data_IF_597943501816
#
_entry.id   IF_597943501816
#
_cell.length_a   1.000
_cell.length_b   1.000
_cell.length_c   1.000
_cell.angle_alpha   90.00
_cell.angle_beta   90.00
_cell.angle_gamma   90.00
#
_symmetry.space_group_name_H-M   'P 1'
#
loop_
_entity.id
_entity.type
_entity.pdbx_description
1 polymer ?
#
# COMPACT_ATOMS: atom_id res chain seq x y z
N UNK A 1 -12.36 30.50 -33.20
CA UNK A 1 -12.22 29.70 -31.87
C UNK A 1 -11.87 29.96 -31.03
N UNK A 2 -12.75 29.01 -29.43
CA UNK A 2 -12.81 29.48 -28.80
C UNK A 2 -11.46 28.17 -27.72
N UNK A 3 -10.80 29.44 -27.89
CA UNK A 3 -9.26 28.89 -26.58
C UNK A 3 -9.71 28.31 -25.30
N UNK A 4 -9.89 27.11 -25.03
CA UNK A 4 -10.29 26.56 -23.78
C UNK A 4 -9.05 26.46 -23.24
N UNK A 5 -9.08 27.13 -21.83
CA UNK A 5 -7.76 27.03 -21.23
C UNK A 5 -7.15 25.37 -20.80
N UNK A 6 -5.56 24.94 -20.96
CA UNK A 6 -5.66 23.28 -20.74
C UNK A 6 -4.30 23.87 -20.07
N UNK A 7 -4.15 22.41 -19.37
CA UNK A 7 -3.02 22.87 -18.63
C UNK A 7 -1.61 22.26 -19.62
N UNK A 8 -0.62 23.21 -18.56
CA UNK A 8 1.21 23.16 -19.50
C UNK A 8 1.97 21.55 -19.33
N UNK A 9 0.74 20.67 -18.52
CA UNK A 9 1.74 19.34 -18.73
C UNK A 9 0.35 18.41 -18.72
N UNK A 10 0.26 16.69 -19.21
CA UNK A 10 -0.30 16.08 -19.40
C UNK A 10 -1.21 15.30 -18.20
N UNK A 11 -2.64 15.07 -17.86
CA UNK A 11 -3.45 14.60 -16.95
C UNK A 11 -2.38 13.24 -16.71
N UNK A 12 -2.92 12.51 -15.20
CA UNK A 12 -2.49 11.22 -15.25
C UNK A 12 -3.05 10.22 -15.98
N UNK A 13 -4.72 10.33 -16.68
CA UNK A 13 -5.17 9.95 -17.24
C UNK A 13 -4.88 9.91 -19.06
N UNK A 14 -4.44 10.72 -18.94
CA UNK A 14 -3.86 11.12 -20.68
C UNK A 14 -2.53 10.37 -20.49
N UNK A 15 -1.89 9.73 -19.80
CA UNK A 15 -0.67 8.91 -20.16
C UNK A 15 -1.11 7.61 -19.59
N UNK A 16 -2.03 7.27 -19.12
CA UNK A 16 -2.19 6.07 -19.09
C UNK A 16 -4.03 5.83 -18.65
N UNK A 17 -4.80 5.84 -19.98
CA UNK A 17 -5.78 5.84 -20.27
C UNK A 17 -6.22 4.32 -19.61
N UNK A 18 -6.00 3.37 -19.59
CA UNK A 18 -6.52 2.37 -18.42
C UNK A 18 -5.50 1.84 -17.81
N UNK A 19 -6.28 0.57 -17.07
CA UNK A 19 -4.87 -0.62 -16.47
C UNK A 19 -4.30 -1.01 -17.42
N UNK A 20 -4.18 -1.58 -18.32
CA UNK A 20 -3.60 -2.19 -19.20
C UNK A 20 -2.16 -1.32 -19.94
N UNK A 21 -2.50 -0.37 -20.28
CA UNK A 21 -1.67 0.77 -20.61
C UNK A 21 -0.40 0.54 -19.28
N UNK A 22 -0.46 1.42 -17.79
CA UNK A 22 -0.11 1.34 -17.06
C UNK A 22 0.81 0.00 -16.34
N UNK A 23 0.01 -1.08 -16.67
CA UNK A 23 0.34 -2.69 -16.21
C UNK A 23 1.62 -2.86 -16.89
N UNK A 24 1.52 -2.54 -18.49
CA UNK A 24 2.53 -2.73 -19.14
C UNK A 24 3.89 -1.73 -19.03
N UNK A 25 3.73 -0.70 -19.17
CA UNK A 25 5.03 0.40 -18.50
C UNK A 25 5.23 -0.42 -17.15
N UNK A 26 4.76 -0.54 -15.86
CA UNK A 26 5.12 -0.77 -15.19
C UNK A 26 6.21 -2.43 -15.33
N UNK A 27 5.89 -3.45 -15.97
CA UNK A 27 6.59 -4.40 -16.44
C UNK A 27 8.10 -4.12 -16.89
N UNK A 28 7.55 -2.84 -17.85
CA UNK A 28 8.62 -2.32 -19.10
C UNK A 28 9.67 -1.23 -18.91
N UNK A 29 9.52 -0.54 -17.48
CA UNK A 29 10.18 0.85 -16.96
C UNK A 29 11.72 0.16 -16.77
N UNK A 30 11.83 -1.58 -16.72
CA UNK A 30 13.61 -1.45 -16.44
C UNK A 30 13.50 -1.49 -14.37
N UNK A 31 12.95 -0.48 -13.72
CA UNK A 31 12.62 -1.14 -12.48
C UNK A 31 11.95 -2.43 -11.68
N UNK A 32 12.56 -3.06 -10.79
CA UNK A 32 11.77 -4.39 -10.63
C UNK A 32 10.66 -4.38 -10.75
N UNK A 33 9.30 -5.00 -10.51
CA UNK A 33 8.22 -5.84 -10.33
C UNK A 33 7.90 -5.90 -8.74
N UNK A 34 7.74 -5.03 -8.00
CA UNK A 34 7.79 -5.48 -6.58
C UNK A 34 6.43 -6.09 -5.47
N UNK A 35 5.13 -5.69 -6.80
CA UNK A 35 4.03 -5.75 -6.13
C UNK A 35 3.48 -7.15 -7.06
N UNK A 36 1.96 -7.97 -6.88
CA UNK A 36 1.94 -8.63 -7.44
C UNK A 36 0.89 -7.90 -8.78
N UNK A 37 0.64 -8.51 -9.93
CA UNK A 37 -0.33 -7.98 -10.62
C UNK A 37 -1.52 -7.11 -10.48
N UNK A 38 -2.52 -8.28 -9.69
CA UNK A 38 -3.27 -7.95 -8.79
C UNK A 38 -3.30 -6.70 -8.44
N UNK A 39 -2.87 -6.61 -6.98
CA UNK A 39 -2.50 -5.02 -6.48
C UNK A 39 -1.73 -3.77 -7.60
N UNK A 40 -1.01 -4.56 -8.33
CA UNK A 40 -0.53 -3.17 -9.43
C UNK A 40 -1.77 -2.69 -10.07
N UNK A 41 -2.77 -3.31 -10.15
CA UNK A 41 -4.26 -3.27 -10.94
C UNK A 41 -5.28 -2.11 -10.22
N UNK A 42 -5.12 -3.20 -8.84
CA UNK A 42 -6.10 -2.11 -7.74
C UNK A 42 -5.19 -0.68 -7.49
N UNK A 43 -3.83 -0.66 -7.26
CA UNK A 43 -3.14 0.70 -6.99
C UNK A 43 -3.67 1.58 -8.59
N UNK A 44 -3.39 0.97 -9.54
CA UNK A 44 -4.04 1.81 -10.85
C UNK A 44 -5.31 2.52 -10.39
N UNK A 45 -6.05 1.97 -10.03
CA UNK A 45 -8.00 2.19 -9.76
C UNK A 45 -7.91 3.23 -8.49
N UNK A 46 -6.54 3.41 -8.09
CA UNK A 46 -6.32 3.95 -6.39
C UNK A 46 -6.10 5.39 -7.14
N UNK A 47 -5.32 5.31 -8.01
CA UNK A 47 -4.25 6.85 -8.15
C UNK A 47 -5.18 7.22 -9.30
N UNK A 48 -5.91 6.71 -9.98
CA UNK A 48 -7.13 7.20 -10.99
C UNK A 48 -8.20 7.68 -10.24
N UNK A 49 -8.38 6.90 -8.85
CA UNK A 49 -9.82 8.02 -8.57
C UNK A 49 -9.28 9.31 -7.47
N UNK A 50 -7.91 9.48 -7.22
CA UNK A 50 -7.33 10.14 -6.34
C UNK A 50 -6.98 11.34 -7.64
N UNK A 51 -6.01 10.83 -8.69
CA UNK A 51 -5.10 11.85 -9.31
C UNK A 51 -5.77 11.85 -10.76
N UNK A 52 -6.52 11.30 -11.39
CA UNK A 52 -7.11 10.98 -12.42
C UNK A 52 -7.13 12.24 -13.69
N UNK A 53 -7.63 13.13 -12.73
CA UNK A 53 -7.51 14.53 -13.57
C UNK A 53 -6.44 15.77 -12.76
N UNK A 54 -5.68 14.92 -12.58
CA UNK A 54 -4.61 16.15 -11.75
C UNK A 54 -3.49 16.16 -13.05
N UNK A 55 -2.80 17.38 -13.37
CA UNK A 55 -1.65 17.30 -14.25
C UNK A 55 -0.90 16.84 -13.76
N UNK A 56 0.46 16.03 -14.27
CA UNK A 56 1.54 16.10 -13.44
C UNK A 56 2.55 17.02 -13.13
N UNK A 57 3.36 16.95 -12.53
CA UNK A 57 4.69 17.79 -11.98
C UNK A 57 5.57 17.61 -13.03
N UNK A 58 6.03 17.19 -13.94
CA UNK A 58 6.97 16.71 -14.64
C UNK A 58 6.64 17.23 -16.35
N UNK A 59 7.55 18.07 -17.13
CA UNK A 59 7.45 17.95 -18.58
C UNK A 59 7.59 16.92 -19.15
N UNK A 60 8.62 16.12 -18.93
CA UNK A 60 8.81 15.10 -19.23
C UNK A 60 7.88 13.78 -18.22
N UNK A 61 7.15 12.71 -19.78
CA UNK A 61 6.32 11.90 -18.97
C UNK A 61 7.03 10.65 -18.82
N UNK A 62 8.73 10.44 -19.75
CA UNK A 62 9.58 9.34 -18.72
C UNK A 62 9.75 9.70 -17.47
N UNK A 63 10.72 10.70 -17.00
CA UNK A 63 10.56 11.38 -15.74
C UNK A 63 9.31 10.98 -14.84
N UNK A 64 7.95 11.18 -15.24
CA UNK A 64 6.97 10.93 -14.50
C UNK A 64 6.87 9.86 -14.21
N UNK A 65 7.06 8.66 -15.23
CA UNK A 65 6.58 7.35 -14.86
C UNK A 65 7.66 6.84 -14.32
N UNK A 66 8.97 7.30 -14.40
CA UNK A 66 9.94 6.47 -13.45
C UNK A 66 9.88 6.65 -11.66
N UNK A 67 8.98 8.43 -11.96
CA UNK A 67 9.16 8.54 -10.50
C UNK A 67 7.83 7.65 -9.47
N UNK A 68 6.94 7.88 -10.80
CA UNK A 68 5.65 6.94 -10.26
C UNK A 68 6.56 5.36 -9.94
N UNK A 69 6.44 4.66 -10.64
CA UNK A 69 7.41 3.37 -10.65
C UNK A 69 8.53 3.00 -9.40
N UNK A 70 9.50 4.32 -9.32
CA UNK A 70 10.50 4.32 -8.65
C UNK A 70 9.55 4.57 -6.90
N UNK A 71 8.73 5.14 -6.79
CA UNK A 71 7.69 5.31 -5.44
C UNK A 71 7.09 4.01 -5.31
N UNK A 72 6.90 3.22 -6.55
CA UNK A 72 6.13 1.61 -6.32
C UNK A 72 7.30 0.71 -5.32
N UNK A 73 8.39 1.26 -6.47
CA UNK A 73 9.23 0.24 -5.50
C UNK A 73 9.79 0.54 -4.52
N UNK A 74 10.02 1.95 -3.72
CA UNK A 74 10.43 1.79 -2.48
C UNK A 74 9.88 1.32 -1.21
N UNK A 75 7.90 1.73 -1.73
CA UNK A 75 7.03 1.70 -0.43
C UNK A 75 5.72 0.91 -0.80
N UNK A 76 5.80 0.22 -2.15
CA UNK A 76 4.93 -1.19 -2.56
C UNK A 76 5.08 -2.44 -2.04
N UNK A 77 6.08 -2.90 -1.52
CA UNK A 77 6.23 -4.10 -1.25
C UNK A 77 5.71 -4.05 0.74
N UNK A 78 5.92 -2.86 1.26
CA UNK A 78 5.22 -2.91 2.42
C UNK A 78 3.96 -2.61 2.49
N UNK A 79 3.37 -2.00 1.96
CA UNK A 79 2.00 -1.74 1.50
C UNK A 79 1.32 -3.30 1.02
N UNK A 80 1.80 -3.99 0.13
CA UNK A 80 1.23 -4.82 -0.04
C UNK A 80 1.35 -5.63 1.13
N UNK A 81 2.00 -5.92 1.83
CA UNK A 81 2.38 -6.66 3.07
C UNK A 81 1.41 -6.25 3.95
N UNK A 82 0.77 -5.03 4.34
CA UNK A 82 0.12 -4.80 5.18
C UNK A 82 -1.22 -5.22 4.82
N UNK A 83 -1.59 -5.03 3.15
CA UNK A 83 -2.76 -5.53 2.90
C UNK A 83 -3.28 -7.16 3.02
N UNK A 84 -1.84 -8.01 2.68
CA UNK A 84 -2.04 -9.29 3.44
C UNK A 84 -2.37 -9.46 4.82
N UNK A 85 -1.80 -8.64 5.38
CA UNK A 85 -1.73 -8.38 7.51
C UNK A 85 -3.43 -8.50 6.97
N UNK A 86 -3.51 -7.28 6.94
CA UNK A 86 -5.09 -7.29 7.29
C UNK A 86 -5.97 -8.03 6.64
N UNK A 87 -5.97 -8.79 5.85
CA UNK A 87 -6.33 -10.22 4.73
C UNK A 87 -6.47 -10.64 6.01
N UNK A 88 -5.40 -11.22 6.45
CA UNK A 88 -5.11 -12.53 7.57
C UNK A 88 -5.89 -12.12 9.05
N UNK A 89 -6.04 -10.85 9.04
CA UNK A 89 -6.89 -10.00 10.42
C UNK A 89 -8.32 -10.82 10.20
N UNK A 90 -8.80 -9.82 9.40
CA UNK A 90 -10.14 -10.26 8.85
C UNK A 90 -10.54 -11.56 8.36
N UNK A 91 -9.69 -12.27 8.43
CA UNK A 91 -9.41 -14.19 8.33
C UNK A 91 -9.69 -14.77 9.79
N UNK A 92 -9.29 -14.26 10.48
CA UNK A 92 -8.85 -14.61 12.24
C UNK A 92 -10.28 -15.36 12.26
N UNK A 93 -10.31 -16.08 13.11
CA UNK A 93 -12.02 -16.61 14.32
C UNK A 93 -12.05 -16.25 15.22
N UNK A 94 -13.62 -16.59 15.85
CA UNK A 94 -13.66 -15.77 17.40
C UNK A 94 -12.52 -16.74 18.09
N UNK A 95 -12.28 -18.30 17.86
CA UNK A 95 -11.16 -18.90 18.74
C UNK A 95 -9.78 -18.58 18.91
N UNK A 96 -9.22 -17.76 17.49
CA UNK A 96 -7.81 -17.46 17.43
C UNK A 96 -7.60 -16.03 17.87
N UNK A 97 -8.81 -15.47 17.80
CA UNK A 97 -8.66 -14.01 18.90
C UNK A 97 -8.94 -14.10 20.47
N UNK A 98 -9.48 -15.31 20.30
CA UNK A 98 -9.74 -15.42 21.72
C UNK A 98 -8.47 -16.21 22.30
N UNK A 99 -7.80 -16.96 21.77
CA UNK A 99 -6.09 -17.55 22.47
C UNK A 99 -5.60 -16.54 22.90
N UNK A 100 -4.94 -16.86 24.07
CA UNK A 100 -4.15 -15.81 24.96
C UNK A 100 -3.21 -16.79 25.18
N UNK A 101 -2.29 -15.90 25.85
CA UNK A 101 -1.06 -17.09 25.72
C UNK A 101 -0.98 -18.06 26.82
N UNK A 102 -0.43 -19.72 26.13
CA UNK A 102 -0.42 -20.40 27.42
C UNK A 102 0.67 -20.51 28.34
N UNK A 103 0.67 -20.37 29.71
CA UNK A 103 1.91 -20.99 30.13
C UNK A 103 1.90 -22.40 30.82
N UNK A 104 2.81 -23.14 30.67
CA UNK A 104 3.11 -24.30 31.75
C UNK A 104 4.25 -24.52 32.62
N UNK A 105 3.78 -24.24 33.87
CA UNK A 105 4.40 -24.68 35.02
C UNK A 105 4.47 -26.16 35.44
N UNK A 106 5.93 -26.41 35.24
CA UNK A 106 6.30 -28.32 35.52
C UNK A 106 6.85 -28.36 36.78
N UNK A 107 6.37 -29.14 37.76
CA UNK A 107 7.03 -29.65 38.82
C UNK A 107 7.57 -31.08 38.69
N UNK A 108 8.79 -31.51 38.63
CA UNK A 108 8.95 -33.18 38.58
C UNK A 108 9.21 -33.36 39.85
N UNK A 109 8.99 -34.18 41.02
CA UNK A 109 9.92 -34.47 41.81
C UNK A 109 10.52 -35.78 42.02
N UNK A 110 10.87 -35.92 40.85
CA UNK A 110 12.17 -37.34 40.80
C UNK A 110 11.96 -37.26 39.27
N UNK A 111 12.80 -36.73 38.68
CA UNK A 111 12.82 -37.10 36.94
C UNK A 111 14.19 -37.58 36.37
N UNK A 112 14.47 -38.78 36.32
CA UNK A 112 15.10 -39.57 35.02
C UNK A 112 15.69 -38.70 33.81
N UNK A 113 14.81 -37.58 34.02
CA UNK A 113 15.09 -36.80 32.34
C UNK A 113 14.26 -35.22 32.63
N UNK A 114 15.44 -34.53 32.31
CA UNK A 114 14.53 -32.97 32.27
C UNK A 114 13.76 -32.47 31.56
N UNK A 115 12.72 -32.05 32.53
CA UNK A 115 11.69 -31.98 31.30
C UNK A 115 12.35 -30.37 30.97
N UNK A 116 11.36 -30.45 29.47
CA UNK A 116 11.64 -29.51 28.57
C UNK A 116 10.99 -27.88 28.96
N UNK A 117 11.33 -26.95 28.45
CA UNK A 117 10.54 -25.94 28.95
C UNK A 117 10.38 -24.77 27.65
N UNK A 118 10.83 -25.64 26.79
CA UNK A 118 10.42 -24.71 25.11
C UNK A 118 9.02 -24.78 24.35
N UNK A 119 8.44 -26.14 25.10
CA UNK A 119 7.19 -26.81 24.44
C UNK A 119 6.38 -25.42 25.38
N UNK A 120 4.84 -25.41 24.42
CA UNK A 120 3.57 -25.24 25.18
C UNK A 120 2.40 -26.60 24.89
N UNK A 121 3.36 -27.60 24.43
CA UNK A 121 2.21 -28.88 24.68
C UNK A 121 2.40 -29.44 25.97
N UNK A 122 1.73 -30.22 26.41
CA UNK A 122 1.90 -30.82 28.38
C UNK A 122 2.37 -31.97 28.32
N UNK A 123 3.48 -32.29 28.86
CA UNK A 123 4.24 -33.44 28.92
C UNK A 123 4.06 -34.52 29.78
N UNK A 124 3.68 -35.39 29.06
CA UNK A 124 3.26 -36.74 29.49
C UNK A 124 3.66 -37.46 30.61
N UNK A 125 4.99 -37.43 31.07
CA UNK A 125 6.03 -37.87 31.86
C UNK A 125 6.15 -37.32 33.01
N UNK A 126 5.74 -36.08 33.45
CA UNK A 126 5.96 -35.04 34.19
C UNK A 126 4.73 -35.25 35.81
N UNK A 127 5.20 -35.46 36.71
CA UNK A 127 4.23 -36.53 38.07
C UNK A 127 2.96 -34.68 38.25
N UNK A 128 3.49 -34.00 38.38
CA UNK A 128 2.59 -32.29 38.30
C UNK A 128 2.60 -31.57 37.46
N UNK A 129 2.09 -30.94 36.68
CA UNK A 129 2.08 -30.13 35.51
C UNK A 129 1.27 -28.87 35.55
N UNK A 130 0.99 -27.94 36.52
CA UNK A 130 0.29 -26.59 36.35
C UNK A 130 0.14 -25.86 34.93
N UNK A 131 -0.59 -26.07 34.06
CA UNK A 131 -1.08 -25.54 32.94
C UNK A 131 -2.25 -23.96 33.41
N UNK A 132 -1.62 -22.89 33.26
CA UNK A 132 -2.40 -21.65 32.92
C UNK A 132 -2.29 -21.39 31.81
N UNK A 133 -3.52 -21.07 31.24
CA UNK A 133 -4.29 -20.87 29.84
C UNK A 133 -5.22 -19.57 30.28
N UNK A 134 -4.70 -18.57 29.49
CA UNK A 134 -4.49 -17.07 29.39
C UNK A 134 -6.12 -16.96 28.09
N UNK A 135 -7.34 -16.67 28.91
CA UNK A 135 -8.28 -16.26 27.55
C UNK A 135 -8.21 -15.14 27.75
N UNK A 136 -8.29 -14.42 26.27
CA UNK A 136 -8.97 -12.86 26.56
C UNK A 136 -10.33 -13.06 26.68
N UNK A 137 -10.84 -11.68 27.23
CA UNK A 137 -12.22 -11.75 27.08
C UNK A 137 -12.46 -11.41 25.39
N UNK A 138 -13.70 -11.80 25.20
CA UNK A 138 -14.18 -11.03 23.95
C UNK A 138 -14.22 -9.66 23.66
N UNK A 139 -14.73 -8.76 24.21
CA UNK A 139 -14.29 -7.53 24.13
C UNK A 139 -13.38 -7.31 24.14
N UNK A 140 -11.91 -7.29 24.89
CA UNK A 140 -10.72 -7.09 24.48
C UNK A 140 -10.18 -7.24 23.51
N UNK A 141 -10.31 -8.51 22.81
CA UNK A 141 -9.73 -9.39 21.57
C UNK A 141 -10.23 -8.71 20.43
N UNK A 142 -11.92 -8.30 20.29
CA UNK A 142 -12.58 -7.28 19.53
C UNK A 142 -11.55 -5.94 19.00
N UNK A 143 -11.49 -5.36 20.59
CA UNK A 143 -10.69 -4.03 20.24
C UNK A 143 -9.50 -4.36 20.08
N UNK A 144 -8.50 -4.47 20.73
CA UNK A 144 -7.33 -5.01 19.72
C UNK A 144 -7.59 -4.90 18.34
N UNK A 145 -8.03 -5.72 17.73
CA UNK A 145 -8.27 -6.26 16.10
C UNK A 145 -9.44 -5.07 15.81
N UNK A 146 -9.73 -3.72 16.36
CA UNK A 146 -10.55 -2.78 15.61
C UNK A 146 -9.38 -2.01 15.64
N UNK A 147 -8.45 -1.71 16.54
CA UNK A 147 -7.21 -0.90 16.55
C UNK A 147 -6.23 -1.04 15.44
N UNK A 148 -6.16 -2.46 15.30
CA UNK A 148 -5.42 -3.11 13.96
C UNK A 148 -5.89 -2.35 12.59
N UNK A 149 -7.31 -3.13 12.86
CA UNK A 149 -7.75 -2.75 11.43
C UNK A 149 -8.55 -1.08 11.13
N UNK A 150 -8.59 -0.34 12.44
CA UNK A 150 -9.14 1.04 11.79
C UNK A 150 -7.71 1.56 11.01
N UNK A 151 -6.50 1.27 10.92
CA UNK A 151 -5.14 1.55 10.23
C UNK A 151 -4.95 1.75 8.67
N UNK A 152 -4.92 3.45 8.78
CA UNK A 152 -5.09 3.75 7.21
C UNK A 152 -3.73 3.78 6.62
N UNK A 153 -3.58 2.37 6.09
CA UNK A 153 -2.00 1.52 5.01
C UNK A 153 -2.29 2.34 3.64
N UNK A 154 -3.79 2.60 3.02
CA UNK A 154 -3.53 2.95 1.68
C UNK A 154 -3.49 4.51 1.24
N UNK A 155 -3.96 4.99 2.49
CA UNK A 155 -4.22 6.58 2.41
C UNK A 155 -2.84 7.44 2.65
N UNK A 156 -2.09 6.34 3.65
CA UNK A 156 -0.89 6.89 3.55
C UNK A 156 0.35 6.35 2.21
N UNK A 157 0.42 5.51 1.91
CA UNK A 157 1.03 4.78 0.61
C UNK A 157 0.63 6.15 -0.24
N UNK A 158 -0.72 5.67 -0.58
CA UNK A 158 -1.06 7.55 -1.81
C UNK A 158 -0.42 8.83 -1.49
N UNK A 159 0.05 8.42 -0.61
CA UNK A 159 0.77 10.21 0.05
C UNK A 159 1.61 10.16 -0.69
N UNK A 160 2.35 9.14 -0.63
CA UNK A 160 3.82 9.21 -1.49
C UNK A 160 3.82 9.48 -2.76
N UNK A 161 2.58 9.41 -3.78
CA UNK A 161 2.63 10.09 -5.04
C UNK A 161 2.25 11.03 -5.16
N UNK A 162 1.99 11.97 -4.22
CA UNK A 162 1.42 13.34 -4.20
C UNK A 162 2.81 14.51 -4.62
N UNK A 163 3.79 14.06 -4.80
CA UNK A 163 5.04 14.78 -5.61
C UNK A 163 5.38 14.78 -6.94
N UNK A 164 4.09 13.82 -7.55
CA UNK A 164 4.00 13.32 -8.80
C UNK A 164 3.32 14.30 -9.35
N UNK A 165 2.50 15.18 -8.82
CA UNK A 165 1.38 15.73 -9.28
C UNK A 165 1.51 17.24 -8.54
N UNK A 166 0.88 18.18 -9.88
CA UNK A 166 1.15 19.56 -9.60
C UNK A 166 0.49 19.49 -8.59
N UNK A 167 0.29 20.11 -7.37
CA UNK A 167 -0.26 20.67 -5.73
C UNK A 167 -0.86 22.47 -6.12
N UNK A 168 -2.35 22.29 -6.81
CA UNK A 168 -2.55 23.88 -6.68
C UNK A 168 -3.01 24.32 -5.14
N UNK A 169 -2.02 25.70 -5.25
CA UNK A 169 -2.37 26.58 -4.20
C UNK A 169 -3.19 27.81 -5.16
N UNK A 170 -3.02 27.91 -6.21
CA UNK A 170 -3.57 28.98 -7.12
C UNK A 170 -3.66 28.57 -8.13
N UNK A 171 -4.51 29.23 -9.58
CA UNK A 171 -4.39 28.85 -10.94
C UNK A 171 -3.22 29.87 -11.82
N UNK A 172 -2.19 28.64 -12.44
CA UNK A 172 -1.05 29.41 -12.89
C UNK A 172 -1.73 29.38 -14.20
N UNK A 173 -1.97 31.07 -14.79
CA UNK A 173 -2.06 31.59 -15.86
C UNK A 173 -0.94 32.03 -16.63
N UNK A 174 -0.12 30.56 -16.87
CA UNK A 174 0.71 30.97 -18.10
C UNK A 174 0.14 30.91 -19.68
N UNK A 175 -0.36 32.60 -20.08
CA UNK A 175 -0.86 32.68 -21.10
C UNK A 175 0.77 32.54 -22.48
N UNK A 176 0.83 31.39 -23.17
CA UNK A 176 1.54 31.34 -24.35
C UNK A 176 0.88 32.20 -26.15
N UNK A 177 1.36 32.89 -26.05
CA UNK A 177 0.70 34.02 -27.03
C UNK A 177 1.96 33.17 -28.37
N UNK A 178 0.66 32.93 -29.06
CA UNK A 178 1.28 32.88 -30.74
C UNK A 178 1.08 33.96 -31.60
N UNK A 179 2.26 34.50 -31.94
CA UNK A 179 2.50 35.27 -32.85
C UNK A 179 2.30 34.58 -34.38
N UNK A 180 1.26 34.43 -34.86
CA UNK A 180 1.32 34.08 -36.49
C UNK A 180 2.28 35.41 -37.19
N UNK A 181 3.61 34.85 -37.62
CA UNK A 181 3.82 35.64 -38.66
C UNK A 181 3.34 35.25 -39.83
N UNK A 182 2.62 36.66 -40.23
CA UNK A 182 2.68 37.27 -41.65
C UNK A 182 3.61 36.89 -42.33
N UNK A 183 3.50 35.77 -43.24
CA UNK A 183 4.01 36.00 -44.62
C UNK A 183 3.91 37.28 -45.45
N UNK A 184 4.64 38.25 -45.50
CA UNK A 184 4.61 39.55 -45.69
C UNK A 184 5.36 38.78 -47.11
N UNK A 185 4.13 38.89 -48.38
CA UNK A 185 4.72 38.67 -49.93
C UNK A 185 4.90 39.74 -50.50
N UNK A 186 6.30 39.55 -50.16
CA UNK A 186 7.10 41.07 -50.98
C UNK A 186 6.92 40.62 -52.16
N UNK A 187 6.32 41.53 -53.64
CA UNK A 187 6.60 41.99 -54.71
C UNK A 187 6.53 40.69 -55.71
#
# INVERSE_FOLDING_TARGET
MSNFPRFDTKLFSEIWEDKDAFLSDYGDVGIPTTISSTNATTLYYLLYSKYGNSPIANFDEEQFKYKVFATIFQYGPTWEKRLAIQQSLRGLTDADLLQGAKAIYNHAYNPGQAPSTSSLTELNFINDQNTTNYKKSKMEAYAQLWDLLAVDVTGEFLSKFQKCFKQFVQPERTFIYVTEVEDEDDE
#
